data_IF_161036679980
#
_entry.id   IF_161036679980
#
_cell.length_a   1.000
_cell.length_b   1.000
_cell.length_c   1.000
_cell.angle_alpha   90.00
_cell.angle_beta   90.00
_cell.angle_gamma   90.00
#
_symmetry.space_group_name_H-M   'P 1'
#
loop_
_entity.id
_entity.type
_entity.pdbx_description
1 polymer ?
#
# COMPACT_ATOMS: atom_id res chain seq x y z
N UNK A 1 9.86 8.10 32.73
CA UNK A 1 8.28 7.56 32.74
C UNK A 1 7.49 7.57 31.30
N UNK A 2 7.72 6.17 30.74
CA UNK A 2 7.02 6.23 29.89
C UNK A 2 6.04 6.14 30.13
N UNK A 3 5.38 7.30 28.53
CA UNK A 3 4.08 7.66 28.13
C UNK A 3 2.85 6.43 28.47
N UNK A 4 1.72 6.53 28.80
CA UNK A 4 1.05 5.73 28.82
C UNK A 4 0.80 5.63 27.30
N UNK A 5 0.57 4.28 27.43
CA UNK A 5 0.11 3.46 26.31
C UNK A 5 -1.38 3.91 25.27
N UNK A 6 -1.84 4.84 26.21
CA UNK A 6 -3.18 4.86 25.67
C UNK A 6 -3.54 5.47 24.40
N UNK A 7 -3.37 6.46 24.12
CA UNK A 7 -3.09 6.61 22.41
C UNK A 7 -2.56 6.78 21.16
N UNK A 8 -1.40 5.63 21.31
CA UNK A 8 -0.35 5.27 20.14
C UNK A 8 -0.90 4.47 19.25
N UNK A 9 -0.82 4.66 18.52
CA UNK A 9 -1.32 3.63 16.69
C UNK A 9 0.44 3.38 16.45
N UNK A 10 0.57 2.26 15.73
CA UNK A 10 1.67 2.13 15.15
C UNK A 10 1.70 1.40 13.56
N UNK A 11 2.19 1.80 12.80
CA UNK A 11 1.98 1.15 11.91
C UNK A 11 3.51 0.49 11.34
N UNK A 12 3.27 -0.65 11.03
CA UNK A 12 4.11 -1.46 10.47
C UNK A 12 4.37 -1.72 9.07
N UNK A 13 4.86 -1.41 7.82
CA UNK A 13 5.31 -1.98 6.76
C UNK A 13 6.51 -2.63 7.01
N UNK A 14 6.34 -3.87 6.07
CA UNK A 14 7.34 -4.98 6.22
C UNK A 14 7.09 -4.94 4.55
N UNK A 15 8.31 -4.40 3.93
CA UNK A 15 9.11 -4.35 2.89
C UNK A 15 9.76 -5.51 2.42
N UNK A 16 10.24 -5.67 0.87
CA UNK A 16 11.06 -6.40 0.49
C UNK A 16 12.55 -6.12 0.94
N UNK A 17 12.89 -4.46 0.62
CA UNK A 17 13.71 -3.98 0.64
C UNK A 17 14.23 -3.64 2.34
N UNK A 18 13.33 -3.08 3.19
CA UNK A 18 13.02 -2.45 4.36
C UNK A 18 11.69 -2.93 5.06
N UNK A 19 12.45 -2.70 6.07
CA UNK A 19 10.86 -2.99 7.33
C UNK A 19 11.23 -1.16 7.97
N UNK A 20 9.85 -0.97 7.90
CA UNK A 20 9.87 0.22 8.58
C UNK A 20 8.61 0.36 9.72
N UNK A 21 8.89 1.07 10.77
CA UNK A 21 8.00 1.07 11.66
C UNK A 21 7.99 2.69 12.21
N UNK A 22 6.67 3.12 12.59
CA UNK A 22 6.07 4.32 12.46
C UNK A 22 5.09 4.42 13.84
N UNK A 23 5.26 5.23 14.67
CA UNK A 23 4.68 5.51 16.20
C UNK A 23 3.83 7.02 16.07
N UNK A 24 2.73 7.01 16.23
CA UNK A 24 1.94 8.40 16.27
C UNK A 24 1.01 8.35 17.66
N UNK A 25 0.98 9.61 18.05
CA UNK A 25 0.07 9.89 19.38
C UNK A 25 -1.15 10.50 18.46
N UNK A 26 -2.44 10.20 19.13
CA UNK A 26 -4.15 10.39 18.17
C UNK A 26 -3.97 11.52 19.20
N UNK A 27 -4.15 12.62 19.06
CA UNK A 27 -4.46 13.90 19.93
C UNK A 27 -5.89 13.89 20.29
N UNK A 28 -6.54 14.64 21.16
CA UNK A 28 -7.76 15.01 21.66
C UNK A 28 -8.60 15.62 20.61
N UNK A 29 -8.13 16.44 19.62
CA UNK A 29 -8.55 16.94 18.72
C UNK A 29 -8.61 16.08 17.21
N UNK A 30 -8.32 15.03 16.95
CA UNK A 30 -8.70 13.94 16.01
C UNK A 30 -7.38 14.01 15.01
N UNK A 31 -6.12 14.85 15.47
CA UNK A 31 -4.90 14.95 14.82
C UNK A 31 -3.98 13.82 15.10
N UNK A 32 -3.32 13.63 14.48
CA UNK A 32 -2.28 12.42 14.99
C UNK A 32 -0.62 13.28 14.35
N UNK A 33 0.20 12.83 15.54
CA UNK A 33 1.76 13.35 15.11
C UNK A 33 2.36 11.98 15.52
N UNK A 34 3.38 12.24 14.34
CA UNK A 34 4.43 11.09 14.29
C UNK A 34 5.44 11.19 15.44
N UNK A 35 5.66 10.50 16.57
CA UNK A 35 6.54 10.75 17.34
C UNK A 35 7.86 9.22 17.29
N UNK A 36 7.85 9.30 16.67
CA UNK A 36 8.78 7.91 16.50
C UNK A 36 8.79 7.18 14.86
N UNK A 37 9.89 6.93 14.91
CA UNK A 37 10.48 6.11 13.14
C UNK A 37 11.45 5.28 13.42
N UNK A 38 11.29 4.32 12.83
CA UNK A 38 12.36 3.18 13.06
C UNK A 38 12.69 2.26 11.53
N UNK A 39 13.50 2.39 11.14
CA UNK A 39 13.85 1.77 10.13
C UNK A 39 15.24 0.85 9.84
N UNK A 40 14.92 -0.47 9.18
CA UNK A 40 15.46 -1.34 8.98
C UNK A 40 15.80 -2.12 7.65
N UNK A 41 16.77 -2.42 7.13
CA UNK A 41 17.00 -3.13 6.18
C UNK A 41 16.48 -4.80 6.23
N UNK A 42 15.47 -5.22 5.16
CA UNK A 42 15.25 -5.96 5.40
C UNK A 42 15.77 -7.60 4.63
N UNK A 43 15.74 -8.74 5.43
CA UNK A 43 16.46 -9.73 5.21
C UNK A 43 14.86 -10.62 5.41
N UNK A 44 14.93 -11.53 4.56
CA UNK A 44 13.96 -12.90 4.83
C UNK A 44 12.98 -12.20 4.02
N UNK A 45 12.51 -11.51 3.30
CA UNK A 45 11.75 -11.48 2.22
C UNK A 45 12.13 -11.60 1.01
N UNK A 46 11.12 -12.03 0.05
CA UNK A 46 11.41 -11.93 -1.41
C UNK A 46 10.62 -11.82 -1.98
N UNK A 47 10.31 -11.14 -2.66
CA UNK A 47 9.04 -10.46 -3.55
C UNK A 47 7.67 -10.26 -2.71
N UNK A 48 7.78 -9.65 -1.59
CA UNK A 48 6.72 -9.75 -0.60
C UNK A 48 6.38 -10.65 0.47
N UNK A 49 7.04 -12.12 0.12
CA UNK A 49 6.57 -13.16 0.98
C UNK A 49 8.14 -13.51 1.67
N UNK A 50 7.60 -13.77 2.64
CA UNK A 50 8.64 -14.52 3.71
C UNK A 50 9.16 -15.76 3.64
N UNK A 51 10.92 -15.59 3.64
CA UNK A 51 11.17 -16.57 3.13
C UNK A 51 12.07 -17.56 4.08
N UNK A 52 12.71 -16.18 5.16
CA UNK A 52 13.49 -16.75 6.37
C UNK A 52 12.42 -15.77 7.35
N UNK A 53 12.27 -16.59 8.28
CA UNK A 53 11.53 -16.28 9.41
C UNK A 53 12.06 -15.60 10.53
N UNK A 54 13.34 -16.48 10.77
CA UNK A 54 14.57 -15.83 11.78
C UNK A 54 14.91 -14.63 11.09
N UNK A 55 15.65 -13.92 10.19
CA UNK A 55 15.88 -12.93 9.20
C UNK A 55 14.90 -11.90 9.40
N UNK A 56 13.42 -12.57 8.93
CA UNK A 56 12.64 -11.41 8.99
C UNK A 56 12.44 -11.01 10.49
N UNK A 57 12.16 -11.18 11.59
CA UNK A 57 11.74 -11.46 12.62
C UNK A 57 13.04 -10.61 13.31
N UNK A 58 14.36 -10.80 13.22
CA UNK A 58 15.03 -10.13 13.12
C UNK A 58 14.97 -8.25 12.54
N UNK A 59 14.86 -8.60 11.56
CA UNK A 59 14.42 -6.93 10.61
C UNK A 59 13.49 -6.03 11.47
N UNK A 60 12.31 -6.85 11.92
CA UNK A 60 11.09 -6.28 12.61
C UNK A 60 11.26 -5.92 14.04
N UNK A 61 12.95 -6.19 14.59
CA UNK A 61 12.95 -6.18 15.86
C UNK A 61 13.67 -4.73 16.05
N UNK A 62 14.84 -4.93 15.02
CA UNK A 62 15.71 -3.73 14.50
C UNK A 62 15.03 -2.26 14.28
N UNK A 63 13.89 -2.79 13.42
CA UNK A 63 13.14 -1.27 12.96
C UNK A 63 12.23 -1.20 14.52
N UNK A 64 11.57 -1.81 14.93
CA UNK A 64 11.15 -1.75 16.40
C UNK A 64 11.51 -1.32 17.48
N UNK A 65 12.60 -1.08 17.71
CA UNK A 65 13.71 -1.15 18.55
C UNK A 65 13.98 0.19 18.18
N UNK A 66 14.34 1.09 17.39
CA UNK A 66 14.41 2.16 17.14
C UNK A 66 13.76 2.89 16.93
N UNK A 67 12.68 2.78 16.76
CA UNK A 67 10.94 3.72 16.84
C UNK A 67 10.47 3.81 18.09
N UNK A 68 11.02 2.64 19.05
CA UNK A 68 10.26 2.70 20.48
C UNK A 68 11.43 3.73 21.30
N UNK A 69 12.62 3.18 21.01
CA UNK A 69 13.83 4.67 21.45
C UNK A 69 13.34 6.04 21.13
N UNK A 70 13.11 6.15 20.24
CA UNK A 70 12.94 7.78 19.43
C UNK A 70 11.62 8.18 20.13
N UNK A 71 10.27 7.16 20.29
CA UNK A 71 9.08 7.70 20.89
C UNK A 71 9.37 7.42 21.91
N UNK A 72 10.27 6.69 22.73
CA UNK A 72 9.93 6.43 24.27
C UNK A 72 9.18 6.23 24.98
N UNK A 73 8.59 4.96 24.30
CA UNK A 73 7.76 3.99 24.70
C UNK A 73 7.66 2.51 24.46
N UNK A 74 6.95 1.73 24.65
CA UNK A 74 6.79 0.42 24.34
C UNK A 74 5.45 0.04 23.07
N UNK A 75 5.58 -0.30 22.11
CA UNK A 75 5.15 -1.27 21.06
C UNK A 75 4.41 -2.12 21.66
N UNK A 76 2.96 -2.38 21.89
CA UNK A 76 2.56 -3.56 21.93
C UNK A 76 1.66 -4.42 20.46
N UNK A 77 1.10 -3.54 20.04
CA UNK A 77 0.25 -3.64 18.99
C UNK A 77 0.65 -2.80 17.64
N UNK A 78 0.32 -3.40 16.10
CA UNK A 78 0.56 -2.93 15.24
C UNK A 78 -0.31 -3.47 14.17
N UNK A 79 -0.71 -2.13 13.43
CA UNK A 79 -0.95 -2.25 12.24
C UNK A 79 -0.10 -2.67 11.14
N UNK A 80 -0.49 -3.65 10.45
CA UNK A 80 0.71 -4.10 9.43
C UNK A 80 0.33 -4.22 8.41
N UNK A 81 1.04 -3.88 7.28
CA UNK A 81 1.09 -3.77 6.02
C UNK A 81 1.38 -5.29 5.43
N UNK A 82 0.57 -5.38 4.31
CA UNK A 82 0.43 -7.05 3.64
C UNK A 82 0.31 -6.88 1.71
N UNK A 83 1.29 -7.26 1.12
CA UNK A 83 1.58 -7.22 -0.29
C UNK A 83 2.34 -8.03 -0.74
N UNK A 84 2.51 -8.62 -2.09
CA UNK A 84 3.31 -10.04 -2.64
C UNK A 84 2.52 -10.62 -3.50
N UNK A 85 3.48 -11.74 -4.39
CA UNK A 85 2.80 -12.16 -5.39
C UNK A 85 1.30 -13.30 -5.06
N UNK A 86 1.72 -13.42 -3.56
CA UNK A 86 0.40 -14.25 -3.27
C UNK A 86 -1.02 -13.90 -3.25
N UNK A 87 -1.13 -12.40 -2.97
CA UNK A 87 -2.38 -11.73 -3.34
C UNK A 87 -3.37 -11.81 -4.81
N UNK A 88 -4.37 -11.93 -4.49
CA UNK A 88 -5.32 -11.97 -5.75
C UNK A 88 -6.51 -11.42 -5.09
N UNK A 89 -7.38 -10.73 -6.25
CA UNK A 89 -8.76 -9.87 -6.16
C UNK A 89 -9.40 -10.17 -7.28
N UNK A 90 -10.40 -9.94 -7.02
CA UNK A 90 -11.52 -10.12 -7.98
C UNK A 90 -13.18 -9.08 -6.91
N UNK A 91 -13.86 -8.57 -8.29
CA UNK A 91 -15.08 -8.06 -8.09
C UNK A 91 -16.38 -9.21 -7.92
N UNK A 92 -17.29 -8.77 -6.72
CA UNK A 92 -18.46 -9.76 -6.84
C UNK A 92 -19.27 -9.36 -6.12
N UNK A 93 -20.50 -9.37 -6.31
CA UNK A 93 -21.84 -8.78 -6.30
C UNK A 93 -23.07 -9.25 -5.25
N UNK A 94 -23.70 -8.89 -4.25
CA UNK A 94 -24.54 -9.60 -3.41
C UNK A 94 -25.99 -8.84 -3.75
N UNK A 95 -26.82 -9.59 -3.77
CA UNK A 95 -28.67 -9.10 -3.96
C UNK A 95 -29.17 -9.62 -2.78
N UNK A 96 -30.10 -7.97 -1.90
CA UNK A 96 -31.27 -8.76 -1.09
C UNK A 96 -32.06 -8.32 -1.30
N UNK A 97 -33.41 -8.70 -0.60
CA UNK A 97 -34.78 -8.22 -0.87
C UNK A 97 -34.95 -7.31 0.64
N UNK A 98 -35.37 -5.89 0.61
CA UNK A 98 -35.65 -5.51 1.70
C UNK A 98 -36.76 -5.80 2.04
N UNK A 99 -37.05 -6.11 3.61
CA UNK A 99 -37.82 -6.06 4.15
C UNK A 99 -38.90 -5.07 4.25
N UNK A 100 -38.83 -4.00 4.91
CA UNK A 100 -39.47 -2.90 5.20
C UNK A 100 -39.73 -2.02 4.64
N UNK A 101 -39.53 -2.03 3.17
CA UNK A 101 -39.37 -0.91 1.89
C UNK A 101 -38.28 -0.10 2.11
N UNK A 102 -36.98 0.04 3.23
CA UNK A 102 -36.47 1.23 3.80
C UNK A 102 -35.02 0.54 3.99
N UNK A 103 -33.94 0.73 3.47
CA UNK A 103 -32.54 0.19 3.53
C UNK A 103 -32.19 0.54 5.07
N UNK A 104 -31.97 -0.84 5.73
CA UNK A 104 -31.51 -0.57 7.08
C UNK A 104 -30.22 -1.31 7.21
N UNK A 105 -29.46 -0.97 8.34
CA UNK A 105 -28.15 -1.24 8.43
C UNK A 105 -28.38 -3.05 8.40
N UNK A 106 -28.89 -3.68 8.91
CA UNK A 106 -28.67 -4.62 8.50
C UNK A 106 -29.15 -5.45 7.74
N UNK A 107 -29.99 -4.57 6.63
CA UNK A 107 -29.87 -5.14 5.06
C UNK A 107 -28.04 -4.57 4.44
N UNK A 108 -27.47 -3.86 4.53
CA UNK A 108 -26.45 -3.93 4.16
C UNK A 108 -25.56 -4.78 4.39
N UNK A 109 -25.78 -4.86 6.11
CA UNK A 109 -24.59 -6.57 6.35
C UNK A 109 -25.24 -7.09 5.82
N UNK A 110 -26.06 -7.50 5.51
CA UNK A 110 -26.78 -8.52 4.86
C UNK A 110 -26.22 -8.94 3.37
N UNK A 111 -26.41 -7.99 2.72
CA UNK A 111 -26.18 -7.88 1.26
C UNK A 111 -24.33 -7.59 1.16
N UNK A 112 -23.39 -7.37 1.91
CA UNK A 112 -22.43 -7.86 1.92
C UNK A 112 -22.00 -9.12 2.22
N UNK A 113 -22.69 -9.25 3.00
CA UNK A 113 -22.33 -11.04 3.73
C UNK A 113 -22.86 -12.17 2.27
N UNK A 114 -23.81 -11.69 1.39
CA UNK A 114 -24.05 -12.70 0.58
C UNK A 114 -23.15 -12.15 -0.86
N UNK A 115 -22.58 -11.18 -0.98
CA UNK A 115 -21.48 -10.96 -1.71
C UNK A 115 -20.04 -11.53 -1.44
N UNK A 116 -19.99 -11.77 -0.24
CA UNK A 116 -18.80 -12.70 0.18
C UNK A 116 -18.88 -14.33 -0.36
N UNK A 117 -20.01 -14.55 -0.39
CA UNK A 117 -20.30 -15.87 -0.21
C UNK A 117 -19.77 -16.17 -1.65
N UNK A 118 -18.40 -16.41 -2.26
CA UNK A 118 -18.08 -16.57 -3.20
C UNK A 118 -17.01 -18.10 -2.68
N UNK A 119 -16.71 -18.94 -3.46
CA UNK A 119 -15.71 -19.69 -3.12
C UNK A 119 -14.39 -19.20 -3.65
N UNK A 120 -14.10 -19.22 -2.19
CA UNK A 120 -12.52 -19.23 -2.39
C UNK A 120 -11.71 -20.75 -1.90
N UNK A 121 -10.76 -21.01 -2.92
CA UNK A 121 -9.80 -21.75 -2.29
C UNK A 121 -9.05 -22.12 -1.44
N UNK A 122 -9.34 -22.87 -0.92
CA UNK A 122 -8.81 -23.57 0.54
C UNK A 122 -7.03 -23.40 1.22
N UNK A 123 -6.20 -23.37 0.14
CA UNK A 123 -5.42 -22.31 -0.22
C UNK A 123 -5.54 -20.88 0.31
N UNK A 124 -6.17 -20.24 0.02
CA UNK A 124 -6.35 -18.67 0.06
C UNK A 124 -7.51 -18.22 1.43
N UNK A 125 -7.40 -17.26 2.48
CA UNK A 125 -8.29 -16.59 3.05
C UNK A 125 -8.59 -14.97 2.37
N UNK A 126 -9.57 -14.53 2.63
CA UNK A 126 -10.21 -13.33 2.93
C UNK A 126 -9.52 -12.44 3.65
N UNK A 127 -8.85 -11.30 2.80
CA UNK A 127 -7.80 -10.15 3.50
C UNK A 127 -9.12 -8.86 3.47
N UNK A 128 -9.81 -8.58 2.52
CA UNK A 128 -10.53 -7.36 2.50
C UNK A 128 -11.46 -7.50 1.83
N UNK A 129 -12.74 -6.69 2.04
CA UNK A 129 -14.11 -6.80 1.25
C UNK A 129 -14.75 -5.54 1.07
N UNK A 130 -13.88 -4.76 0.05
CA UNK A 130 -14.49 -3.32 0.30
C UNK A 130 -15.70 -2.97 -0.71
N UNK A 131 -16.90 -2.27 -0.82
CA UNK A 131 -18.07 -1.61 -1.24
C UNK A 131 -17.59 -0.94 -2.58
N UNK A 132 -17.77 -1.46 -3.70
CA UNK A 132 -18.01 0.01 -4.60
C UNK A 132 -18.93 0.78 -4.41
N UNK A 133 -19.84 -0.05 -4.86
CA UNK A 133 -21.26 0.65 -4.88
C UNK A 133 -22.43 0.02 -4.47
N UNK A 134 -23.70 0.44 -4.12
CA UNK A 134 -24.58 0.17 -3.75
C UNK A 134 -25.69 0.19 -5.24
N UNK A 135 -26.47 -0.22 -5.49
CA UNK A 135 -28.09 -0.24 -6.29
C UNK A 135 -29.49 -0.53 -5.24
N UNK A 136 -29.76 0.34 -5.16
CA UNK A 136 -30.99 0.26 -4.93
C UNK A 136 -32.43 0.32 -5.82
N UNK A 137 -32.42 -0.95 -6.22
CA UNK A 137 -33.69 -1.25 -7.02
C UNK A 137 -33.11 -0.76 -8.61
N UNK A 138 -33.04 0.11 -9.11
CA UNK A 138 -32.63 0.07 -10.91
C UNK A 138 -31.48 1.68 -10.27
N UNK A 139 -31.27 1.94 -9.13
CA UNK A 139 -30.56 3.48 -8.67
C UNK A 139 -29.47 2.91 -8.32
N UNK A 140 -28.48 3.03 -9.33
CA UNK A 140 -27.43 2.63 -9.14
C UNK A 140 -26.27 3.78 -8.49
N UNK A 141 -24.48 3.70 -8.68
CA UNK A 141 -23.74 4.72 -7.72
C UNK A 141 -24.24 5.29 -6.75
N UNK A 142 -25.17 4.42 -5.59
CA UNK A 142 -25.29 4.75 -4.53
C UNK A 142 -23.85 4.58 -3.19
N UNK A 143 -23.78 5.57 -2.38
CA UNK A 143 -22.90 5.27 -1.96
C UNK A 143 -23.41 5.37 -0.29
N UNK A 144 -24.46 5.46 0.69
CA UNK A 144 -25.22 5.81 1.80
C UNK A 144 -26.46 4.98 1.42
N UNK A 145 -26.72 3.65 1.06
CA UNK A 145 -27.92 3.63 0.81
C UNK A 145 -28.98 3.56 2.26
N UNK A 146 -28.10 3.61 3.41
CA UNK A 146 -29.20 3.51 4.68
C UNK A 146 -30.07 4.75 4.63
N UNK A 147 -31.56 3.93 4.54
CA UNK A 147 -32.83 5.08 4.73
C UNK A 147 -33.61 5.45 3.60
N UNK A 148 -32.70 4.85 2.46
CA UNK A 148 -33.50 4.62 1.24
C UNK A 148 -34.63 3.69 1.08
N UNK A 149 -35.57 3.93 0.65
CA UNK A 149 -36.87 3.33 0.12
C UNK A 149 -36.32 2.41 -1.28
N UNK A 150 -36.80 1.59 -0.85
CA UNK A 150 -36.59 0.32 -1.98
C UNK A 150 -37.18 -1.01 -1.31
N UNK A 151 -36.96 -2.01 -2.68
CA UNK A 151 -37.70 -3.53 -2.38
C UNK A 151 -36.27 -4.34 -2.61
N UNK A 152 -35.27 -4.21 -3.26
CA UNK A 152 -34.19 -5.04 -3.62
C UNK A 152 -32.92 -3.90 -3.28
N UNK A 153 -31.91 -4.57 -2.34
CA UNK A 153 -30.86 -4.01 -2.42
C UNK A 153 -29.55 -4.46 -2.73
N UNK A 154 -29.11 -3.82 -4.06
CA UNK A 154 -27.55 -4.93 -4.45
C UNK A 154 -26.25 -4.17 -3.69
N UNK A 155 -25.06 -4.82 -3.92
CA UNK A 155 -24.09 -4.65 -3.79
C UNK A 155 -22.86 -4.91 -4.74
N UNK A 156 -21.91 -4.09 -4.97
CA UNK A 156 -20.66 -4.18 -5.97
C UNK A 156 -19.20 -4.61 -5.02
N UNK A 157 -19.16 -5.40 -4.84
CA UNK A 157 -17.68 -5.40 -3.67
C UNK A 157 -16.35 -5.98 -4.43
N UNK A 158 -14.91 -5.33 -4.23
CA UNK A 158 -13.39 -5.60 -4.42
C UNK A 158 -13.07 -6.71 -3.11
N UNK A 159 -13.23 -7.75 -3.75
CA UNK A 159 -12.33 -9.22 -2.64
C UNK A 159 -10.91 -8.89 -2.71
N UNK A 160 -10.16 -8.91 -1.70
CA UNK A 160 -9.15 -9.68 -1.95
C UNK A 160 -8.67 -10.30 -1.03
N UNK A 161 -7.88 -11.41 -1.59
CA UNK A 161 -7.46 -12.82 -1.10
C UNK A 161 -5.56 -13.05 -0.98
N UNK A 162 -5.41 -13.72 -0.16
CA UNK A 162 -3.79 -13.98 0.00
C UNK A 162 -3.98 -15.56 0.21
N UNK A 163 -2.92 -15.80 0.44
CA UNK A 163 -2.58 -17.72 0.53
C UNK A 163 -2.39 -17.66 2.07
N UNK A 164 -2.72 -18.52 2.39
CA UNK A 164 -3.07 -18.75 3.76
C UNK A 164 -1.48 -18.71 4.58
N UNK A 165 -0.68 -19.23 4.33
CA UNK A 165 0.79 -19.98 4.40
C UNK A 165 1.12 -18.42 4.93
N UNK A 166 1.01 -17.54 3.89
CA UNK A 166 2.02 -16.24 3.63
C UNK A 166 1.63 -15.45 4.45
N UNK A 167 0.11 -14.98 4.59
CA UNK A 167 -0.65 -14.40 5.63
C UNK A 167 0.01 -14.93 6.70
N UNK A 168 0.09 -15.73 7.29
CA UNK A 168 0.49 -17.16 8.87
C UNK A 168 1.90 -16.36 9.16
N UNK A 169 2.69 -16.77 7.99
CA UNK A 169 4.01 -16.27 8.08
C UNK A 169 4.19 -14.94 8.79
N UNK A 170 3.67 -13.90 7.69
CA UNK A 170 3.70 -12.40 7.86
C UNK A 170 3.32 -12.17 9.83
N UNK A 171 2.10 -12.78 10.41
CA UNK A 171 1.59 -12.64 11.47
C UNK A 171 2.36 -13.39 12.70
N UNK A 172 2.71 -14.40 12.15
CA UNK A 172 4.18 -15.37 12.95
C UNK A 172 5.36 -14.04 13.30
N UNK A 173 5.64 -14.01 12.07
CA UNK A 173 6.96 -13.06 12.74
C UNK A 173 6.77 -11.47 13.63
N UNK A 174 5.72 -10.94 13.27
CA UNK A 174 5.05 -10.07 14.16
C UNK A 174 5.16 -10.27 15.57
N UNK A 175 4.22 -11.68 16.02
CA UNK A 175 3.95 -11.97 16.93
C UNK A 175 5.17 -12.48 17.87
N UNK A 176 6.30 -13.07 17.05
CA UNK A 176 7.82 -13.75 17.74
C UNK A 176 8.65 -12.53 18.12
N UNK A 177 7.54 -11.18 17.46
CA UNK A 177 8.86 -9.69 18.23
C UNK A 177 7.86 -9.30 19.09
N UNK A 178 6.81 -10.02 20.01
CA UNK A 178 5.89 -9.34 21.37
C UNK A 178 4.84 -9.07 20.97
N UNK A 179 4.82 -8.96 20.00
CA UNK A 179 4.00 -7.57 19.62
C UNK A 179 2.33 -8.91 19.26
N UNK A 180 0.90 -8.15 18.74
CA UNK A 180 -0.10 -8.07 18.41
C UNK A 180 -0.27 -7.43 16.93
N UNK A 181 -1.02 -8.21 16.43
CA UNK A 181 -1.19 -7.74 14.48
C UNK A 181 -3.02 -7.46 15.29
N UNK A 182 -2.96 -5.92 15.04
CA UNK A 182 -4.43 -5.29 15.40
C UNK A 182 -5.13 -5.70 14.06
N UNK A 183 -4.69 -5.42 13.13
CA UNK A 183 -5.41 -5.93 11.71
C UNK A 183 -4.11 -5.62 10.54
N UNK A 184 -4.34 -6.25 9.37
CA UNK A 184 -3.61 -6.47 8.14
C UNK A 184 -4.33 -5.84 7.07
N UNK A 185 -3.38 -5.05 6.46
CA UNK A 185 -3.69 -4.08 5.51
C UNK A 185 -3.27 -4.51 4.19
N UNK A 186 -3.71 -4.45 3.31
CA UNK A 186 -3.44 -3.96 1.48
C UNK A 186 -2.58 -3.30 1.42
N UNK A 187 -1.25 -3.30 0.97
CA UNK A 187 -0.37 -1.93 0.79
C UNK A 187 -0.93 -0.99 0.20
N UNK A 188 -0.94 -1.28 -1.20
CA UNK A 188 -1.59 -0.56 -2.02
C UNK A 188 -3.15 0.51 -1.79
N UNK A 189 -3.24 -0.13 -0.96
CA UNK A 189 -4.44 0.82 -0.45
C UNK A 189 -4.19 1.77 1.05
N UNK A 190 -3.51 1.15 1.51
CA UNK A 190 -2.81 2.16 2.21
C UNK A 190 -2.08 3.10 2.15
N UNK A 191 -1.38 2.41 0.58
CA UNK A 191 -0.19 3.99 0.06
C UNK A 191 -1.46 5.03 -0.56
N UNK A 192 -2.18 4.56 -1.64
CA UNK A 192 -3.44 5.20 -1.80
C UNK A 192 -4.22 6.02 -1.39
N UNK A 193 -4.64 6.03 0.79
CA UNK A 193 -4.89 6.38 1.32
C UNK A 193 -3.73 7.52 1.94
N UNK A 194 -2.52 7.41 1.64
CA UNK A 194 -1.69 8.18 1.59
C UNK A 194 -1.23 9.00 1.18
N UNK A 195 -1.26 9.36 -0.68
CA UNK A 195 -0.57 9.96 -1.59
C UNK A 195 -2.00 10.16 -2.65
N UNK A 196 -3.35 9.92 -2.36
CA UNK A 196 -4.12 9.85 -3.27
C UNK A 196 -5.33 11.30 -3.15
N UNK A 197 -5.26 12.34 -3.59
CA UNK A 197 -6.62 13.06 -3.18
C UNK A 197 -7.81 12.15 -3.43
N UNK A 198 -9.00 12.61 -2.89
CA UNK A 198 -10.46 12.49 -3.25
C UNK A 198 -11.11 12.85 -4.44
N UNK A 199 -10.26 14.19 -5.24
CA UNK A 199 -10.75 14.26 -6.31
C UNK A 199 -10.31 13.21 -7.64
N UNK A 200 -9.02 13.01 -7.45
CA UNK A 200 -8.20 11.94 -8.32
C UNK A 200 -9.00 10.32 -8.14
N UNK A 201 -9.39 9.96 -6.71
CA UNK A 201 -10.06 8.80 -6.58
C UNK A 201 -11.24 8.83 -7.21
N UNK A 202 -12.11 10.05 -7.33
CA UNK A 202 -13.42 10.23 -8.05
C UNK A 202 -13.38 10.20 -9.81
N UNK A 203 -12.48 11.40 -10.37
CA UNK A 203 -12.04 11.19 -11.62
C UNK A 203 -11.40 9.99 -12.02
N UNK A 204 -10.91 9.02 -11.60
CA UNK A 204 -10.05 7.99 -11.96
C UNK A 204 -8.64 8.33 -11.63
N UNK A 205 -8.00 7.09 -11.44
CA UNK A 205 -6.04 7.33 -10.62
C UNK A 205 -5.80 5.83 -11.03
N UNK A 206 -4.68 5.88 -11.35
CA UNK A 206 -3.86 4.33 -11.52
C UNK A 206 -2.94 4.80 -10.30
N UNK A 207 -2.28 4.36 -9.16
CA UNK A 207 -1.72 3.90 -8.30
C UNK A 207 -1.02 3.29 -8.54
N UNK A 208 0.13 3.72 -8.63
CA UNK A 208 1.80 2.31 -8.95
C UNK A 208 2.52 2.58 -8.22
N UNK A 209 2.67 1.67 -6.40
CA UNK A 209 3.64 1.66 -5.54
C UNK A 209 4.57 0.81 -5.98
N UNK A 210 5.80 1.19 -6.42
CA UNK A 210 7.20 0.44 -6.63
C UNK A 210 8.58 0.63 -5.17
N UNK A 211 8.27 -0.78 -4.89
CA UNK A 211 8.81 -1.37 -3.76
C UNK A 211 10.12 -1.69 -4.29
N UNK A 212 10.87 -2.15 -3.37
CA UNK A 212 11.60 -3.15 -3.96
C UNK A 212 11.66 -4.31 -4.65
N UNK A 213 10.81 -5.15 -4.06
CA UNK A 213 10.49 -6.47 -4.99
C UNK A 213 9.28 -6.67 -5.41
N UNK A 214 8.25 -6.37 -5.01
CA UNK A 214 6.85 -5.57 -6.23
C UNK A 214 6.74 -4.70 -6.30
N UNK A 215 5.66 -4.06 -7.42
CA UNK A 215 5.04 -3.19 -7.48
C UNK A 215 3.25 -3.56 -7.87
N UNK A 216 3.17 -2.39 -6.65
CA UNK A 216 1.60 -2.42 -6.47
C UNK A 216 0.63 -1.92 -7.40
N UNK A 217 -0.44 -2.88 -7.42
CA UNK A 217 -0.94 -1.54 -8.55
C UNK A 217 -2.34 -1.28 -8.03
N UNK A 218 -3.30 -0.33 -8.00
CA UNK A 218 -4.47 0.02 -7.60
C UNK A 218 -5.21 0.87 -8.25
N UNK A 219 -6.40 0.62 -8.94
CA UNK A 219 -7.43 1.44 -9.76
C UNK A 219 -8.41 1.61 -9.02
N UNK A 220 -8.66 3.61 -9.10
CA UNK A 220 -9.58 4.51 -8.46
C UNK A 220 -10.82 4.52 -9.39
N UNK A 221 -11.94 5.12 -9.23
CA UNK A 221 -12.92 5.95 -10.49
C UNK A 221 -13.65 6.15 -9.13
N UNK A 222 -14.73 7.19 -9.45
CA UNK A 222 -16.13 7.18 -8.69
C UNK A 222 -15.90 7.02 -6.87
N UNK A 223 -14.50 7.28 -6.98
CA UNK A 223 -14.17 7.35 -5.17
C UNK A 223 -14.02 5.85 -4.75
N UNK A 224 -14.51 4.88 -5.62
CA UNK A 224 -13.93 3.24 -4.91
C UNK A 224 -12.87 2.74 -5.52
N UNK A 225 -12.19 1.76 -5.26
CA UNK A 225 -11.12 0.88 -5.69
C UNK A 225 -12.17 -0.27 -6.44
N UNK A 226 -11.37 0.20 -7.75
CA UNK A 226 -12.03 -0.84 -8.55
C UNK A 226 -11.06 -2.71 -9.48
N UNK A 227 -10.10 -2.14 -9.15
CA UNK A 227 -9.34 -3.28 -9.22
C UNK A 227 -7.83 -3.10 -8.99
N UNK A 228 -7.28 -4.42 -8.09
CA UNK A 228 -5.94 -4.57 -7.64
C UNK A 228 -5.21 -5.34 -7.82
N UNK A 229 -3.91 -4.96 -8.30
CA UNK A 229 -2.96 -6.06 -8.89
C UNK A 229 -1.46 -5.74 -7.84
N UNK A 230 -1.02 -7.51 -8.35
CA UNK A 230 0.65 -7.37 -7.60
C UNK A 230 1.82 -7.72 -9.22
N UNK A 231 2.86 -7.34 -9.22
CA UNK A 231 3.65 -7.32 -10.60
C UNK A 231 5.02 -7.48 -9.87
N UNK A 232 5.55 -8.25 -10.11
CA UNK A 232 6.76 -9.28 -9.19
C UNK A 232 8.05 -8.83 -9.87
N UNK A 233 8.12 -7.48 -10.69
CA UNK A 233 8.72 -6.62 -10.55
C UNK A 233 9.23 -5.17 -9.69
N UNK A 234 10.27 -5.07 -9.37
CA UNK A 234 10.39 -3.74 -8.93
C UNK A 234 12.20 -3.43 -8.92
N UNK A 235 12.39 -2.44 -7.88
CA UNK A 235 13.64 -2.35 -7.87
C UNK A 235 15.40 -2.95 -7.61
N UNK A 236 14.69 -4.32 -7.25
CA UNK A 236 15.94 -5.46 -6.95
C UNK A 236 15.93 -6.17 -8.29
N UNK A 237 15.13 -5.75 -9.24
CA UNK A 237 15.28 -6.33 -10.74
C UNK A 237 16.49 -5.59 -11.41
N UNK A 238 15.74 -4.04 -10.86
CA UNK A 238 17.25 -3.00 -11.76
C UNK A 238 18.35 -3.35 -11.20
N UNK A 239 18.26 -3.35 -9.97
CA UNK A 239 19.74 -3.86 -9.32
C UNK A 239 20.52 -4.83 -9.83
N UNK A 240 19.89 -6.28 -10.29
CA UNK A 240 20.66 -7.13 -10.28
C UNK A 240 20.70 -7.21 -11.95
N UNK A 241 19.86 -6.14 -12.55
CA UNK A 241 20.54 -6.24 -13.86
C UNK A 241 21.93 -5.11 -13.96
N UNK A 242 21.80 -4.33 -13.09
CA UNK A 242 22.85 -3.03 -12.85
C UNK A 242 24.17 -4.16 -12.48
N UNK A 243 24.06 -4.85 -11.85
CA UNK A 243 25.18 -5.67 -11.54
C UNK A 243 25.84 -6.54 -12.41
N UNK A 244 24.56 -7.40 -13.29
CA UNK A 244 25.31 -8.74 -14.29
C UNK A 244 25.64 -7.75 -15.67
N UNK A 245 25.05 -6.60 -15.84
CA UNK A 245 25.62 -5.50 -16.98
C UNK A 245 26.83 -4.78 -16.52
N UNK A 246 26.88 -4.65 -15.69
CA UNK A 246 28.25 -3.98 -15.08
C UNK A 246 29.19 -4.74 -14.75
N UNK A 247 28.93 -6.32 -13.93
CA UNK A 247 29.75 -7.12 -13.63
C UNK A 247 30.48 -6.83 -11.95
N UNK A 248 29.40 -5.96 -11.24
CA UNK A 248 30.09 -5.46 -10.19
C UNK A 248 28.86 -6.02 -8.88
N UNK A 249 29.28 -6.41 -7.71
CA UNK A 249 28.88 -6.81 -6.40
C UNK A 249 27.58 -6.10 -6.62
N UNK A 250 26.24 -6.67 -5.68
CA UNK A 250 24.80 -6.73 -5.88
C UNK A 250 24.87 -5.39 -5.16
N UNK A 251 25.63 -5.11 -3.71
CA UNK A 251 25.46 -3.77 -2.87
C UNK A 251 26.07 -2.60 -3.53
N UNK A 252 26.92 -2.55 -4.58
CA UNK A 252 27.77 -1.44 -5.15
C UNK A 252 26.73 -1.09 -6.14
N UNK A 253 25.77 -2.30 -6.85
CA UNK A 253 24.86 -1.64 -7.83
C UNK A 253 23.71 -1.21 -7.41
N UNK A 254 23.08 -1.35 -6.19
CA UNK A 254 22.35 -0.53 -4.97
C UNK A 254 22.90 0.16 -5.31
N UNK A 255 23.96 0.75 -4.77
CA UNK A 255 24.82 2.16 -4.38
C UNK A 255 24.96 2.75 -5.64
N UNK A 256 25.06 2.03 -6.52
CA UNK A 256 25.10 3.15 -7.88
C UNK A 256 23.97 3.76 -8.49
N UNK A 257 22.74 2.70 -8.53
CA UNK A 257 21.09 2.68 -8.74
C UNK A 257 20.83 4.40 -7.91
N UNK A 258 20.77 4.16 -6.72
CA UNK A 258 20.60 4.68 -5.82
C UNK A 258 21.35 6.30 -6.12
N UNK A 259 22.49 6.37 -6.84
CA UNK A 259 23.01 7.64 -6.15
C UNK A 259 22.95 7.99 -8.03
N UNK A 260 23.01 7.45 -8.88
CA UNK A 260 23.23 7.72 -10.28
C UNK A 260 21.92 7.08 -11.18
N UNK A 261 21.27 6.46 -10.78
CA UNK A 261 20.47 5.98 -11.55
C UNK A 261 19.52 6.71 -11.97
N UNK A 262 19.14 6.55 -13.64
CA UNK A 262 17.99 7.35 -14.03
C UNK A 262 17.21 6.47 -15.31
N UNK A 263 15.91 6.66 -14.95
CA UNK A 263 15.07 5.65 -15.77
C UNK A 263 14.59 6.26 -17.46
N UNK A 264 15.72 7.64 -17.93
CA UNK A 264 15.12 7.79 -19.01
C UNK A 264 16.50 8.26 -19.53
N UNK A 265 17.15 7.45 -20.46
CA UNK A 265 18.78 7.64 -20.78
C UNK A 265 18.66 8.87 -21.31
N UNK A 266 17.79 9.67 -22.07
CA UNK A 266 17.82 11.34 -22.81
C UNK A 266 18.36 11.99 -21.46
N UNK A 267 17.77 11.92 -20.26
CA UNK A 267 17.80 12.62 -18.93
C UNK A 267 19.30 12.57 -18.21
N UNK A 268 19.94 11.54 -18.56
CA UNK A 268 21.15 11.59 -18.31
C UNK A 268 22.30 12.43 -19.17
N UNK A 269 23.04 13.04 -18.26
CA UNK A 269 23.70 14.40 -19.09
C UNK A 269 25.13 13.30 -19.23
N UNK A 270 25.59 13.41 -20.58
CA UNK A 270 26.38 13.18 -21.30
C UNK A 270 27.78 12.75 -20.61
N UNK A 271 28.00 13.91 -19.83
CA UNK A 271 29.29 14.51 -19.07
C UNK A 271 29.84 13.88 -17.86
N UNK A 272 28.79 13.43 -17.57
CA UNK A 272 28.32 12.75 -15.79
C UNK A 272 29.22 11.07 -16.33
N UNK A 273 30.10 10.90 -15.21
CA UNK A 273 30.64 9.89 -14.85
C UNK A 273 31.07 9.20 -13.82
N UNK A 274 31.00 7.63 -13.55
CA UNK A 274 30.73 7.14 -12.67
C UNK A 274 32.14 5.91 -12.17
N UNK A 275 32.10 5.85 -11.14
CA UNK A 275 33.42 4.26 -10.81
C UNK A 275 32.37 3.14 -10.68
N UNK A 276 32.58 2.49 -11.24
CA UNK A 276 31.84 0.87 -11.16
C UNK A 276 32.94 -0.01 -10.43
N UNK A 277 32.88 -0.26 -8.91
CA UNK A 277 33.72 -1.37 -8.43
C UNK A 277 33.98 -2.82 -9.53
N UNK A 278 34.44 -3.48 -9.84
CA UNK A 278 34.61 -4.39 -10.19
C UNK A 278 34.64 -6.01 -9.21
N UNK A 279 34.21 -6.92 -9.74
CA UNK A 279 34.53 -8.47 -8.81
C UNK A 279 35.76 -9.01 -8.55
N UNK A 280 36.13 -9.58 -7.34
CA UNK A 280 36.80 -10.31 -7.43
C UNK A 280 38.39 -9.45 -7.74
N UNK A 281 39.37 -9.49 -8.65
CA UNK A 281 40.82 -9.10 -8.44
C UNK A 281 40.67 -7.95 -9.82
N UNK A 282 39.27 -7.78 -10.44
CA UNK A 282 39.21 -6.56 -11.48
C UNK A 282 39.03 -5.27 -10.43
N UNK A 283 39.87 -4.22 -11.15
CA UNK A 283 39.96 -2.83 -10.81
C UNK A 283 38.85 -2.17 -11.30
N UNK A 284 38.19 -0.65 -10.60
CA UNK A 284 37.24 -0.38 -10.63
C UNK A 284 37.24 0.02 -12.28
N UNK A 285 36.50 0.29 -12.83
CA UNK A 285 36.48 1.27 -14.20
C UNK A 285 35.26 2.26 -14.48
N UNK A 286 35.46 3.06 -15.47
CA UNK A 286 34.62 4.36 -15.21
C UNK A 286 33.99 4.23 -16.36
N UNK A 287 32.76 4.58 -16.28
CA UNK A 287 31.47 4.86 -17.22
C UNK A 287 30.51 5.95 -17.12
N UNK A 288 30.12 6.07 -18.27
CA UNK A 288 29.12 7.14 -17.97
C UNK A 288 27.67 7.13 -17.56
N UNK A 289 26.90 8.16 -17.29
CA UNK A 289 25.61 7.65 -16.29
C UNK A 289 25.27 7.86 -17.55
N UNK A 290 24.61 7.74 -19.17
CA UNK A 290 24.00 7.25 -19.97
C UNK A 290 23.90 6.02 -20.03
N UNK A 291 25.41 5.51 -20.09
CA UNK A 291 25.77 3.83 -20.00
C UNK A 291 24.92 3.27 -19.56
N UNK A 292 24.92 4.13 -17.76
CA UNK A 292 23.76 2.80 -16.96
C UNK A 292 22.78 3.47 -17.42
N UNK A 293 22.42 4.60 -17.34
CA UNK A 293 20.70 4.42 -18.14
C UNK A 293 20.42 3.58 -18.91
N UNK A 294 21.25 3.41 -20.18
CA UNK A 294 20.57 2.10 -20.92
C UNK A 294 20.33 0.64 -20.52
N UNK A 295 20.85 0.47 -18.85
CA UNK A 295 20.90 -0.81 -18.64
C UNK A 295 19.75 -0.42 -18.02
N UNK A 296 19.00 0.80 -17.26
CA UNK A 296 18.23 1.14 -16.48
C UNK A 296 16.16 0.96 -17.14
N UNK A 297 16.25 2.05 -17.92
CA UNK A 297 15.57 2.04 -18.76
C UNK A 297 14.94 1.04 -19.56
N UNK A 298 15.40 0.19 -20.11
CA UNK A 298 14.79 -1.06 -20.61
C UNK A 298 13.95 -1.95 -19.44
N UNK A 299 14.56 -1.92 -18.49
CA UNK A 299 13.55 -2.68 -17.07
C UNK A 299 12.39 -2.00 -16.80
N UNK A 300 12.56 -0.49 -16.72
CA UNK A 300 11.65 0.22 -15.94
C UNK A 300 10.29 0.06 -17.09
N UNK A 301 10.50 -0.09 -18.56
CA UNK A 301 9.64 0.23 -19.38
C UNK A 301 9.01 -1.33 -19.76
N UNK A 302 10.07 -1.98 -19.39
CA UNK A 302 8.89 -3.42 -19.63
C UNK A 302 8.34 -3.85 -17.90
N UNK A 303 8.31 -3.21 -16.83
CA UNK A 303 7.66 -2.91 -15.85
C UNK A 303 6.32 -2.18 -16.34
N UNK A 304 6.27 -0.81 -16.95
CA UNK A 304 5.60 -0.09 -16.91
C UNK A 304 4.59 -0.85 -18.33
N UNK A 305 4.90 -1.92 -18.87
CA UNK A 305 4.44 -2.22 -20.16
C UNK A 305 3.57 -3.48 -19.25
N UNK A 306 3.48 -3.76 -18.32
CA UNK A 306 2.88 -4.93 -17.57
C UNK A 306 2.28 -4.40 -16.64
N UNK A 307 2.47 -3.12 -16.45
CA UNK A 307 1.26 -2.58 -15.37
C UNK A 307 0.44 -1.90 -16.24
N UNK A 308 0.51 -1.20 -17.36
CA UNK A 308 -0.31 -1.03 -19.02
C UNK A 308 -1.41 -1.90 -19.28
N UNK A 309 -0.49 -3.16 -19.64
CA UNK A 309 -1.33 -4.45 -19.77
C UNK A 309 -2.41 -4.86 -18.38
N UNK A 310 -2.29 -4.58 -17.44
CA UNK A 310 -3.13 -5.19 -16.28
C UNK A 310 -4.10 -3.67 -16.48
N UNK A 311 -4.02 -2.58 -16.34
CA UNK A 311 -4.66 -1.13 -16.68
C UNK A 311 -5.49 -1.60 -17.87
N UNK A 312 -5.34 -2.24 -19.10
CA UNK A 312 -5.97 -2.60 -19.74
C UNK A 312 -7.30 -3.66 -20.09
N UNK A 313 -6.28 -4.89 -19.12
CA UNK A 313 -7.34 -6.02 -19.13
C UNK A 313 -8.49 -5.90 -18.13
N UNK A 314 -8.19 -4.62 -16.98
CA UNK A 314 -8.97 -4.04 -15.72
C UNK A 314 -10.43 -3.40 -16.36
N UNK A 315 -10.34 -3.03 -17.96
CA UNK A 315 -11.23 -2.64 -18.53
C UNK A 315 -11.34 -0.84 -18.15
N UNK A 316 -10.43 -0.36 -17.21
CA UNK A 316 -10.89 0.90 -16.72
C UNK A 316 -9.88 1.92 -17.82
N UNK A 317 -8.85 1.53 -18.30
CA UNK A 317 -8.20 2.73 -19.37
C UNK A 317 -8.74 3.79 -19.74
N UNK A 318 -9.70 4.00 -20.30
CA UNK A 318 -10.52 4.89 -20.72
C UNK A 318 -11.16 5.83 -19.53
N UNK A 319 -11.65 5.71 -18.64
CA UNK A 319 -11.90 6.50 -17.73
C UNK A 319 -10.49 7.01 -16.69
N UNK A 320 -9.57 6.82 -16.73
CA UNK A 320 -8.66 7.42 -15.80
C UNK A 320 -8.50 8.63 -16.26
N UNK A 321 -9.23 9.87 -16.13
CA UNK A 321 -8.57 11.34 -16.12
C UNK A 321 -7.76 11.67 -15.24
N UNK A 322 -7.66 11.69 -14.42
CA UNK A 322 -6.80 11.96 -13.38
C UNK A 322 -4.96 11.32 -13.50
N UNK A 323 -5.27 10.31 -14.56
CA UNK A 323 -4.07 9.51 -14.60
C UNK A 323 -3.40 8.71 -13.80
N UNK A 324 -1.96 8.63 -13.44
CA UNK A 324 -0.91 7.77 -12.86
C UNK A 324 0.08 8.65 -12.12
N UNK A 325 -0.33 8.22 -10.41
CA UNK A 325 0.29 8.49 -9.38
C UNK A 325 1.37 7.11 -9.06
N UNK A 326 2.80 7.52 -9.22
CA UNK A 326 3.69 7.11 -8.59
C UNK A 326 4.09 7.07 -7.24
N UNK A 327 4.09 6.08 -6.63
CA UNK A 327 5.06 6.47 -5.42
C UNK A 327 5.78 4.69 -4.68
N UNK A 328 5.99 5.06 -3.71
CA UNK A 328 7.58 3.88 -3.20
C UNK A 328 8.71 4.27 -3.88
N UNK A 329 9.87 3.69 -3.12
CA UNK A 329 11.07 3.86 -2.97
C UNK A 329 11.68 4.18 -4.75
N UNK A 330 11.32 3.00 -4.98
CA UNK A 330 12.22 2.82 -6.46
C UNK A 330 11.23 4.35 -7.69
N UNK A 331 10.13 4.39 -7.16
CA UNK A 331 9.12 5.91 -8.24
C UNK A 331 10.09 6.97 -7.90
N UNK A 332 11.55 7.22 -6.74
CA UNK A 332 11.91 8.30 -6.18
C UNK A 332 13.10 8.44 -7.66
N UNK A 333 13.02 7.55 -8.65
CA UNK A 333 14.29 7.73 -9.78
C UNK A 333 13.75 9.02 -10.20
N UNK A 334 15.05 9.61 -11.08
CA UNK A 334 14.74 10.62 -11.64
C UNK A 334 14.36 10.02 -13.25
N UNK A 335 13.07 10.28 -13.95
CA UNK A 335 13.34 9.89 -15.02
C UNK A 335 11.67 9.12 -14.58
N UNK A 336 11.34 8.75 -13.92
CA UNK A 336 10.12 7.97 -13.83
C UNK A 336 8.87 8.55 -14.30
N UNK A 337 8.57 9.54 -13.97
CA UNK A 337 7.62 10.14 -14.25
C UNK A 337 7.38 10.43 -15.92
N UNK A 338 8.31 11.22 -16.27
CA UNK A 338 8.47 11.05 -17.57
C UNK A 338 8.26 10.15 -18.38
N UNK A 339 8.84 8.72 -18.33
CA UNK A 339 9.38 7.54 -19.05
C UNK A 339 7.39 6.84 -18.20
N UNK A 340 7.14 7.08 -17.36
CA UNK A 340 5.48 6.87 -17.02
C UNK A 340 4.28 7.40 -18.21
N UNK A 341 4.63 8.74 -18.06
CA UNK A 341 3.79 9.91 -19.30
C UNK A 341 4.18 9.24 -20.81
N UNK A 342 5.33 8.72 -21.18
CA UNK A 342 5.62 8.27 -22.78
C UNK A 342 4.49 6.84 -23.08
N UNK A 343 4.84 6.40 -22.03
CA UNK A 343 4.18 4.22 -22.18
C UNK A 343 2.71 4.87 -21.72
N UNK A 344 2.31 5.27 -20.47
CA UNK A 344 0.48 5.34 -20.18
C UNK A 344 -0.03 6.73 -21.49
N UNK A 345 0.50 7.43 -22.23
CA UNK A 345 -0.03 8.50 -22.68
C UNK A 345 -1.10 9.18 -21.99
N UNK A 346 -0.45 9.42 -20.59
CA UNK A 346 -1.70 9.97 -19.42
C UNK A 346 -0.78 10.73 -18.85
N UNK A 347 -1.24 12.12 -18.13
CA UNK A 347 -0.26 12.62 -17.53
C UNK A 347 -0.27 12.24 -16.06
N UNK A 348 1.40 11.77 -15.65
CA UNK A 348 1.73 11.13 -14.27
C UNK A 348 2.66 12.10 -13.55
N UNK A 349 2.57 12.18 -11.76
CA UNK A 349 2.93 12.77 -10.85
C UNK A 349 3.68 11.73 -9.57
N UNK A 350 4.52 12.23 -8.70
CA UNK A 350 4.99 11.48 -8.16
C UNK A 350 4.08 11.76 -7.14
N UNK A 351 3.87 10.74 -6.18
CA UNK A 351 2.75 10.69 -4.77
C UNK A 351 3.59 10.72 -4.14
N UNK A 352 3.58 12.07 -3.23
CA UNK A 352 4.18 12.35 -1.67
C UNK A 352 3.36 12.19 -0.69
N UNK A 353 3.33 11.45 0.60
CA UNK A 353 2.11 11.13 1.45
C UNK A 353 1.86 12.82 2.31
N UNK A 354 0.86 13.24 2.28
CA UNK A 354 -0.01 14.17 2.92
C UNK A 354 0.46 14.26 4.41
N UNK A 355 1.55 14.85 5.48
CA UNK A 355 1.87 15.05 6.35
C UNK A 355 2.14 16.43 6.85
N UNK A 356 1.21 16.87 8.03
CA UNK A 356 1.98 17.73 8.86
C UNK A 356 2.21 18.26 10.16
N UNK A 357 3.46 18.00 10.68
CA UNK A 357 3.45 17.94 11.72
C UNK A 357 5.18 17.41 11.94
N UNK A 358 5.86 16.79 13.35
CA UNK A 358 6.92 16.54 13.64
C UNK A 358 7.46 15.26 12.79
N UNK A 359 8.90 15.48 12.28
CA UNK A 359 9.33 14.70 11.31
C UNK A 359 8.41 14.54 9.97
N UNK A 360 7.85 15.68 9.35
CA UNK A 360 7.29 15.62 8.18
C UNK A 360 8.39 15.94 6.75
N UNK A 361 9.58 16.22 7.31
CA UNK A 361 10.48 16.69 6.22
C UNK A 361 11.14 14.96 6.10
N UNK A 362 10.70 14.33 7.16
CA UNK A 362 11.24 12.76 6.48
C UNK A 362 10.24 12.09 6.22
N UNK A 363 8.98 11.69 6.53
CA UNK A 363 7.76 10.93 6.70
C UNK A 363 7.10 11.62 4.74
N UNK A 364 7.45 12.71 4.54
CA UNK A 364 6.60 12.93 3.63
C UNK A 364 6.98 12.31 2.33
N UNK A 365 8.67 11.33 2.09
CA UNK A 365 8.66 11.01 1.06
C UNK A 365 7.92 9.65 0.63
N UNK A 366 7.93 9.75 -0.88
CA UNK A 366 6.95 8.39 -1.28
C UNK A 366 7.30 7.17 -0.98
N UNK A 367 8.85 6.88 -0.33
CA UNK A 367 9.29 5.39 0.43
C UNK A 367 8.54 5.32 1.30
N UNK A 368 7.74 6.08 2.47
CA UNK A 368 6.88 5.95 3.05
C UNK A 368 5.70 6.15 3.32
N UNK A 369 4.91 6.18 2.20
CA UNK A 369 3.33 6.45 1.60
C UNK A 369 2.81 4.69 2.33
N UNK A 370 3.07 3.50 2.01
CA UNK A 370 2.51 2.92 2.82
C UNK A 370 2.45 3.13 4.54
N UNK A 371 3.25 3.28 5.16
CA UNK A 371 3.15 3.27 6.83
C UNK A 371 2.45 4.13 7.28
N UNK A 372 2.42 5.36 6.07
CA UNK A 372 1.84 6.37 6.88
C UNK A 372 0.46 6.20 6.53
N UNK A 373 -0.11 5.11 5.39
CA UNK A 373 -1.48 4.88 5.22
C UNK A 373 -1.86 3.97 5.82
N UNK A 374 -1.04 3.05 6.64
CA UNK A 374 -1.62 2.24 7.99
C UNK A 374 -1.65 3.14 9.18
N UNK A 375 -0.53 3.77 9.25
CA UNK A 375 -1.35 5.43 10.52
C UNK A 375 -2.54 5.98 10.21
N UNK A 376 -3.25 6.10 8.95
CA UNK A 376 -4.56 6.79 8.62
C UNK A 376 -5.73 5.71 8.97
N UNK A 377 -5.00 4.63 8.21
CA UNK A 377 -6.13 3.72 8.82
C UNK A 377 -6.41 3.04 10.28
N UNK A 378 -5.17 3.20 11.03
CA UNK A 378 -4.99 2.76 12.46
C UNK A 378 -5.66 3.84 12.83
N UNK A 379 -5.71 5.06 12.87
CA UNK A 379 -6.12 6.40 13.02
C UNK A 379 -7.76 6.42 13.35
N UNK A 380 -8.34 5.84 11.99
CA UNK A 380 -9.82 5.73 11.83
C UNK A 380 -10.07 4.65 12.08
N UNK A 381 -9.73 3.71 12.69
CA UNK A 381 -10.28 2.48 13.46
C UNK A 381 -10.02 2.99 14.88
N UNK A 382 -9.09 3.72 15.77
CA UNK A 382 -8.76 4.32 16.83
C UNK A 382 -10.41 5.48 17.17
N UNK A 383 -10.06 6.06 16.54
CA UNK A 383 -11.51 7.19 16.59
C UNK A 383 -12.80 6.41 16.89
N UNK A 384 -13.06 5.30 15.83
CA UNK A 384 -13.99 4.35 15.66
C UNK A 384 -14.65 3.93 17.35
N UNK A 385 -13.31 3.45 17.66
CA UNK A 385 -13.11 2.28 19.12
C UNK A 385 -13.76 3.58 20.33
N UNK A 386 -13.23 4.84 20.38
CA UNK A 386 -13.26 5.79 20.94
C UNK A 386 -14.84 6.53 21.06
N UNK A 387 -15.10 6.62 19.95
CA UNK A 387 -16.85 7.02 19.88
C UNK A 387 -17.38 5.65 20.48
N UNK A 388 -17.48 4.38 20.42
CA UNK A 388 -18.23 3.33 20.93
C UNK A 388 -18.37 3.37 22.07
N UNK A 389 -16.92 3.41 23.14
CA UNK A 389 -17.09 3.23 24.17
C UNK A 389 -17.67 4.51 24.96
N UNK A 390 -17.79 5.43 24.35
CA UNK A 390 -18.48 6.92 24.68
C UNK A 390 -19.58 6.97 25.28
N UNK A 391 -20.51 5.66 24.29
CA UNK A 391 -21.92 5.52 23.96
C UNK A 391 -22.19 4.33 24.53
N UNK A 392 -22.80 4.19 25.75
CA UNK A 392 -23.39 3.38 26.67
C UNK A 392 -23.80 1.76 25.34
N UNK A 393 -23.71 0.92 25.92
CA UNK A 393 -24.35 -0.48 24.88
C UNK A 393 -25.21 -0.69 24.48
N UNK A 394 -25.42 0.28 23.63
CA UNK A 394 -27.15 -0.02 23.04
C UNK A 394 -26.38 0.01 21.08
N UNK A 395 -27.97 -1.01 20.52
CA UNK A 395 -27.84 -1.37 19.84
C UNK A 395 -27.54 -0.03 18.27
N UNK A 396 -27.22 1.15 18.81
CA UNK A 396 -27.33 2.33 18.59
C UNK A 396 -25.63 2.36 17.78
N UNK A 397 -24.94 1.61 19.10
CA UNK A 397 -23.53 1.82 19.22
C UNK A 397 -22.82 0.58 17.85
N UNK A 398 -23.57 -0.13 17.56
CA UNK A 398 -23.35 -1.25 16.00
C UNK A 398 -23.87 -0.50 14.62
N UNK A 399 -24.67 0.57 15.35
CA UNK A 399 -24.99 1.50 13.78
C UNK A 399 -24.17 2.46 13.76
N UNK A 400 -23.69 2.94 14.26
CA UNK A 400 -22.50 4.19 14.35
C UNK A 400 -21.26 3.55 13.64
N UNK A 401 -20.48 2.19 14.13
CA UNK A 401 -19.57 1.40 14.14
C UNK A 401 -19.92 1.22 11.99
N UNK A 402 -21.24 0.62 11.87
CA UNK A 402 -21.37 0.51 10.14
C UNK A 402 -21.26 1.82 9.11
N UNK A 403 -22.04 2.67 10.20
CA UNK A 403 -22.12 4.23 9.50
C UNK A 403 -20.72 4.81 9.08
N UNK A 404 -20.08 5.22 10.15
CA UNK A 404 -18.34 5.38 10.13
C UNK A 404 -17.99 4.41 8.97
N UNK A 405 -17.69 2.98 9.44
CA UNK A 405 -16.92 2.06 8.20
C UNK A 405 -17.24 2.32 6.54
N UNK A 406 -19.04 2.88 6.43
CA UNK A 406 -19.13 3.24 5.46
C UNK A 406 -18.47 4.67 4.74
N UNK A 407 -18.42 5.54 6.16
CA UNK A 407 -17.67 7.38 5.42
C UNK A 407 -16.09 6.81 5.53
N UNK A 408 -15.25 6.12 6.14
CA UNK A 408 -14.30 5.62 6.15
C UNK A 408 -13.80 5.44 4.99
N UNK A 409 -14.03 4.35 4.15
CA UNK A 409 -13.92 3.70 2.82
C UNK A 409 -14.68 3.92 1.59
N UNK A 410 -15.62 5.48 1.82
CA UNK A 410 -16.00 6.26 0.33
C UNK A 410 -14.64 7.55 0.81
#
# INVERSE_FOLDING_TARGET
MTKDAKNLIVGLDIGTSKVVAVVAEVMPNGRHEVIGLGQHESKGLKKGVVVNIEATVESIQRALEEAELMADCKIRNVYAGIAGSHIRSFNSSGMVAIKDKEVTAADVARVIETAKAVNIPTDQQLLHTVPQEFIVDNQEDVREPIGMSGIRLEVKVHIVTGAVSAVQNIVKCVRRCGLEVSDLILQPMASADAVLTPDEKELGVVLIDIGGGTTDVAIFTEGAIRHTAVIPIAGDQITNDIAMALRTPTGEAEEIKLRYGVAKQVLADPGETLEVPGLGDRGPRTLSRQALAAVIEPRIEELFALVHQVVRESGYEEVLSSGIVLTGGSAMMPGMVELAEDIFLKPARLGTPEYSGQLADVVRSPRYATVLGLLLEAKKQYLRGHIVTRQDGSVTALWQRMKEWFLGNF
#
